data_IF_237492842991
#
_entry.id   IF_237492842991
#
_cell.length_a   1.000
_cell.length_b   1.000
_cell.length_c   1.000
_cell.angle_alpha   90.00
_cell.angle_beta   90.00
_cell.angle_gamma   90.00
#
_symmetry.space_group_name_H-M   'P 1'
#
loop_
_entity.id
_entity.type
_entity.pdbx_description
1 polymer ?
#
# COMPACT_ATOMS: atom_id res chain seq x y z
N UNK A 1 -46.05 -7.49 -51.87
CA UNK A 1 -44.77 -6.65 -52.34
C UNK A 1 -44.83 -6.01 -51.49
N UNK A 2 -43.60 -5.43 -50.48
CA UNK A 2 -43.45 -4.18 -49.79
C UNK A 2 -43.87 -4.77 -48.16
N UNK A 3 -42.51 -4.67 -47.58
CA UNK A 3 -41.16 -4.59 -47.58
C UNK A 3 -41.28 -4.02 -45.96
N UNK A 4 -40.07 -5.04 -45.19
CA UNK A 4 -39.93 -4.16 -43.54
C UNK A 4 -38.84 -3.09 -43.53
N UNK A 5 -39.41 -1.96 -43.33
CA UNK A 5 -38.24 -1.20 -43.04
C UNK A 5 -38.27 -0.58 -41.63
N UNK A 6 -37.79 -1.34 -40.63
CA UNK A 6 -37.81 -1.00 -39.44
C UNK A 6 -35.98 -1.55 -38.90
N UNK A 7 -34.91 -0.81 -39.54
CA UNK A 7 -33.54 -1.16 -39.20
C UNK A 7 -32.74 0.46 -38.76
N UNK A 8 -32.27 0.37 -37.37
CA UNK A 8 -30.87 0.69 -37.60
C UNK A 8 -30.82 2.12 -36.77
N UNK A 9 -31.88 2.32 -35.69
CA UNK A 9 -31.59 3.14 -34.94
C UNK A 9 -30.63 3.39 -33.39
N UNK A 10 -31.06 1.90 -32.70
CA UNK A 10 -30.74 1.40 -32.01
C UNK A 10 -29.32 0.75 -31.31
N UNK A 11 -28.78 0.33 -31.79
CA UNK A 11 -27.22 -0.26 -31.66
C UNK A 11 -26.45 0.99 -31.46
N UNK A 12 -26.30 1.53 -32.31
CA UNK A 12 -24.67 2.43 -32.00
C UNK A 12 -24.33 3.16 -30.99
N UNK A 13 -26.06 3.68 -30.75
CA UNK A 13 -25.92 4.62 -29.37
C UNK A 13 -25.91 3.95 -28.27
N UNK A 14 -26.76 3.29 -27.91
CA UNK A 14 -26.49 2.35 -27.00
C UNK A 14 -25.25 1.66 -26.54
N UNK A 15 -24.57 1.15 -27.44
CA UNK A 15 -22.89 0.95 -27.31
C UNK A 15 -21.70 1.95 -26.71
N UNK A 16 -22.27 2.75 -27.28
CA UNK A 16 -21.05 4.20 -26.55
C UNK A 16 -21.20 4.95 -25.69
N UNK A 17 -22.79 4.78 -24.48
CA UNK A 17 -22.86 5.35 -23.34
C UNK A 17 -22.58 4.37 -22.61
N UNK A 18 -22.50 2.89 -23.00
CA UNK A 18 -21.81 1.57 -21.63
C UNK A 18 -20.61 1.69 -21.82
N UNK A 19 -20.01 1.94 -22.64
CA UNK A 19 -18.25 2.16 -22.73
C UNK A 19 -18.01 3.48 -21.93
N UNK A 20 -18.70 4.58 -21.89
CA UNK A 20 -17.97 5.45 -20.67
C UNK A 20 -18.58 5.23 -19.15
N UNK A 21 -19.09 4.38 -19.12
CA UNK A 21 -19.62 4.39 -17.61
C UNK A 21 -18.60 3.08 -17.06
N UNK A 22 -17.93 2.25 -17.84
CA UNK A 22 -17.13 1.35 -17.83
C UNK A 22 -15.45 1.96 -17.50
N UNK A 23 -15.11 3.30 -17.56
CA UNK A 23 -13.77 3.99 -17.14
C UNK A 23 -13.90 4.70 -16.02
N UNK A 24 -15.01 4.87 -15.09
CA UNK A 24 -14.99 5.38 -14.00
C UNK A 24 -14.65 4.02 -13.32
N UNK A 25 -14.75 3.38 -13.07
CA UNK A 25 -14.18 1.91 -12.20
C UNK A 25 -12.99 1.84 -11.62
N UNK A 26 -12.02 2.15 -12.14
CA UNK A 26 -10.69 2.01 -12.46
C UNK A 26 -10.11 2.82 -11.49
N UNK A 27 -10.48 3.33 -10.61
CA UNK A 27 -9.73 4.39 -9.28
C UNK A 27 -10.07 3.91 -7.98
N UNK A 28 -10.36 2.65 -7.89
CA UNK A 28 -10.20 2.15 -6.29
C UNK A 28 -9.70 0.56 -6.39
N UNK A 29 -8.42 0.98 -6.99
CA UNK A 29 -7.29 -0.48 -6.90
C UNK A 29 -7.22 -0.47 -5.36
N UNK A 30 -7.18 -1.22 -4.91
CA UNK A 30 -6.50 -2.32 -4.11
C UNK A 30 -6.24 -1.51 -2.52
N UNK A 31 -7.55 -1.54 -1.68
CA UNK A 31 -7.44 -2.32 -0.54
C UNK A 31 -7.20 -3.99 -0.44
N UNK A 32 -6.55 -4.10 -1.03
CA UNK A 32 -6.44 -6.02 -1.37
C UNK A 32 -5.78 -6.12 0.42
N UNK A 33 -6.53 -6.24 1.19
CA UNK A 33 -5.86 -7.03 2.64
C UNK A 33 -5.26 -8.07 2.11
N UNK A 34 -3.98 -8.67 1.42
CA UNK A 34 -3.38 -9.49 1.63
C UNK A 34 -2.96 -10.61 2.40
N UNK A 35 -4.14 -10.72 3.38
CA UNK A 35 -3.74 -11.95 4.43
C UNK A 35 -3.49 -13.04 3.53
N UNK A 36 -2.35 -13.21 3.31
CA UNK A 36 -1.11 -14.11 2.56
C UNK A 36 -0.77 -15.04 4.04
N UNK A 37 -1.96 -16.02 4.49
CA UNK A 37 -1.19 -16.84 5.12
C UNK A 37 -0.03 -17.17 5.44
N UNK A 38 1.07 -17.09 5.64
CA UNK A 38 2.65 -17.78 5.88
C UNK A 38 3.45 -16.99 7.57
N UNK A 39 2.62 -17.05 8.86
CA UNK A 39 3.41 -17.57 10.08
C UNK A 39 4.42 -16.15 9.87
N UNK A 40 4.52 -14.98 9.49
CA UNK A 40 5.10 -14.00 9.59
C UNK A 40 5.11 -13.19 10.76
N UNK A 41 5.94 -13.61 11.81
CA UNK A 41 5.75 -12.33 13.15
C UNK A 41 5.87 -11.10 12.87
N UNK A 42 5.51 -10.63 11.87
CA UNK A 42 5.76 -9.01 11.78
C UNK A 42 5.18 -8.42 10.16
N UNK A 43 4.51 -7.17 10.18
CA UNK A 43 3.59 -6.82 9.04
C UNK A 43 4.55 -6.70 7.96
N UNK A 44 3.71 -6.70 6.69
CA UNK A 44 4.54 -7.09 5.62
C UNK A 44 4.30 -5.54 4.96
N UNK A 45 5.40 -4.61 4.70
CA UNK A 45 5.47 -3.88 3.35
C UNK A 45 5.82 -3.68 2.58
N UNK A 46 6.26 -3.19 1.34
CA UNK A 46 7.12 -2.76 0.29
C UNK A 46 8.00 -1.99 0.40
N UNK A 47 8.88 -1.86 -0.26
CA UNK A 47 10.08 -1.09 -0.72
C UNK A 47 9.48 0.99 -1.09
N UNK A 48 8.55 0.26 -1.44
CA UNK A 48 7.94 1.67 -2.03
C UNK A 48 7.00 2.19 -1.15
N UNK A 49 6.86 1.90 -0.22
CA UNK A 49 6.15 2.53 1.12
C UNK A 49 6.79 2.57 1.79
N UNK A 50 8.39 1.97 2.39
CA UNK A 50 9.37 2.43 3.00
C UNK A 50 9.74 3.74 2.17
N UNK A 51 9.80 4.07 0.67
CA UNK A 51 10.76 5.17 0.40
C UNK A 51 9.43 6.48 0.70
N UNK A 52 8.42 6.45 1.09
CA UNK A 52 7.55 7.33 1.22
C UNK A 52 7.38 7.82 2.68
N UNK A 53 8.44 7.46 3.37
CA UNK A 53 8.52 7.61 4.51
C UNK A 53 9.77 9.38 4.69
N UNK A 54 9.76 10.01 5.87
CA UNK A 54 9.98 11.42 5.95
C UNK A 54 10.84 11.28 7.42
N UNK A 55 11.86 11.92 8.06
CA UNK A 55 12.48 11.94 9.14
C UNK A 55 11.62 12.67 10.00
N UNK A 56 10.70 13.32 8.95
CA UNK A 56 9.96 14.62 10.50
C UNK A 56 8.82 13.87 10.66
N UNK A 57 8.88 12.35 10.60
CA UNK A 57 7.82 11.77 10.81
C UNK A 57 7.69 10.83 12.34
N UNK A 58 6.68 11.30 13.06
CA UNK A 58 6.17 10.64 14.31
C UNK A 58 5.96 9.33 14.80
N UNK A 59 6.74 8.82 15.14
CA UNK A 59 6.32 6.94 15.74
C UNK A 59 4.74 6.45 15.35
N UNK A 60 3.78 7.43 15.51
CA UNK A 60 2.25 6.84 14.83
C UNK A 60 2.32 7.14 14.09
N UNK A 61 2.61 8.05 13.16
CA UNK A 61 2.56 8.67 11.82
C UNK A 61 3.37 7.29 10.86
N UNK A 62 4.45 7.06 11.25
CA UNK A 62 4.62 5.88 10.88
C UNK A 62 4.21 4.37 10.43
N UNK A 63 3.85 4.08 11.78
CA UNK A 63 2.54 2.94 12.17
C UNK A 63 1.60 3.34 11.43
N UNK A 64 1.18 4.36 11.06
CA UNK A 64 -0.02 4.67 10.70
C UNK A 64 -0.17 4.47 8.81
N UNK A 65 1.41 4.91 8.13
CA UNK A 65 1.69 4.42 6.87
C UNK A 65 2.03 3.21 6.50
N UNK A 66 2.68 2.12 7.55
CA UNK A 66 3.46 0.94 7.33
C UNK A 66 2.68 -0.23 7.86
N UNK A 67 1.73 0.51 9.04
CA UNK A 67 0.86 -0.58 9.54
C UNK A 67 1.92 -0.49 11.13
N UNK A 68 0.52 -1.16 12.08
CA UNK A 68 0.93 -2.10 13.26
C UNK A 68 1.74 -2.91 12.95
N UNK A 69 2.37 -2.94 14.01
CA UNK A 69 3.95 -4.37 13.88
C UNK A 69 3.92 -4.66 15.27
N UNK A 70 4.89 -5.82 15.64
CA UNK A 70 5.59 -5.88 16.58
C UNK A 70 6.64 -4.89 17.19
N UNK A 71 6.30 -4.61 18.47
CA UNK A 71 7.35 -3.74 19.20
C UNK A 71 7.83 -5.36 20.04
N UNK A 72 9.90 -4.93 19.44
CA UNK A 72 10.36 -6.08 20.42
C UNK A 72 11.04 -5.45 21.41
N UNK A 73 11.01 -4.10 21.78
CA UNK A 73 12.04 -3.15 22.42
C UNK A 73 11.26 -3.39 23.74
N UNK A 74 12.33 -3.75 24.55
CA UNK A 74 12.14 -3.72 26.41
C UNK A 74 12.44 -2.39 26.98
N UNK A 75 11.72 -1.76 26.48
CA UNK A 75 11.35 -0.59 27.31
C UNK A 75 12.54 0.40 26.31
N UNK A 76 12.60 0.30 24.70
CA UNK A 76 13.01 0.96 23.44
C UNK A 76 11.54 1.22 22.55
N UNK A 77 11.47 1.60 22.33
CA UNK A 77 10.17 1.69 20.75
C UNK A 77 11.21 0.89 19.52
N UNK A 78 10.86 -0.35 19.39
CA UNK A 78 11.85 -1.02 18.00
C UNK A 78 11.10 -1.74 17.33
N UNK A 79 10.42 -1.25 16.03
CA UNK A 79 9.37 -2.19 15.31
C UNK A 79 9.79 -2.51 14.29
N UNK A 80 9.94 -3.58 13.68
CA UNK A 80 10.41 -4.48 13.06
C UNK A 80 9.16 -4.62 11.52
N UNK A 81 9.78 -4.54 10.67
CA UNK A 81 8.82 -4.69 9.50
C UNK A 81 9.82 -5.89 8.07
N UNK A 82 8.95 -6.41 7.68
CA UNK A 82 9.18 -7.46 6.59
C UNK A 82 9.31 -6.78 4.99
N UNK A 83 9.95 -6.20 4.72
CA UNK A 83 10.01 -5.65 2.99
C UNK A 83 10.31 -6.21 1.95
N UNK A 84 9.25 -6.45 1.08
CA UNK A 84 9.46 -7.47 0.02
C UNK A 84 9.55 -8.42 0.21
N UNK A 85 8.99 -8.94 1.51
CA UNK A 85 8.92 -10.12 2.08
C UNK A 85 10.49 -11.24 1.80
N UNK A 86 11.39 -10.19 1.60
CA UNK A 86 12.63 -10.34 1.42
C UNK A 86 13.78 -10.06 2.54
N UNK A 87 13.38 -8.67 2.97
CA UNK A 87 14.31 -8.90 4.04
C UNK A 87 13.27 -7.37 5.42
N UNK A 88 14.64 -7.26 6.52
CA UNK A 88 14.02 -6.97 7.53
C UNK A 88 14.33 -5.54 7.80
N UNK A 89 12.68 -4.81 7.93
CA UNK A 89 13.49 -3.14 8.00
C UNK A 89 13.05 -2.76 10.13
N UNK A 90 14.00 -1.91 10.45
CA UNK A 90 14.50 -2.34 12.17
C UNK A 90 14.17 -0.85 12.61
N UNK A 91 12.79 -0.21 12.95
CA UNK A 91 12.78 1.30 13.09
C UNK A 91 12.83 1.16 14.21
N UNK A 92 13.98 2.47 14.79
CA UNK A 92 13.98 2.72 16.42
C UNK A 92 13.58 4.08 16.99
N UNK A 93 12.64 4.10 17.51
CA UNK A 93 12.69 5.43 18.05
C UNK A 93 12.72 5.90 19.25
N UNK A 94 13.51 6.83 19.94
CA UNK A 94 14.21 7.12 20.94
C UNK A 94 13.14 7.59 22.19
N UNK A 95 11.88 7.62 21.89
CA UNK A 95 10.60 7.85 22.49
C UNK A 95 9.78 8.11 22.35
N UNK A 96 8.59 8.62 22.74
CA UNK A 96 6.89 8.59 22.59
C UNK A 96 7.10 9.80 21.21
N UNK A 97 7.98 11.27 21.55
CA UNK A 97 7.88 12.36 21.05
C UNK A 97 8.63 12.34 20.05
N UNK A 98 9.31 11.02 19.90
CA UNK A 98 10.87 11.01 18.82
C UNK A 98 10.36 10.76 17.35
N UNK A 99 10.94 11.68 16.61
CA UNK A 99 10.38 11.55 14.81
C UNK A 99 11.44 10.40 14.19
N UNK A 100 11.24 9.81 13.10
CA UNK A 100 11.88 8.90 12.73
C UNK A 100 13.80 9.06 12.33
N UNK A 101 14.19 10.37 12.07
CA UNK A 101 15.05 10.74 11.96
C UNK A 101 15.99 10.36 10.59
N UNK A 102 15.32 9.31 9.90
CA UNK A 102 15.50 8.70 8.76
C UNK A 102 14.71 8.91 7.90
N UNK A 103 14.93 9.22 6.41
CA UNK A 103 14.25 9.45 5.15
C UNK A 103 14.30 7.71 4.76
N UNK A 104 13.01 7.56 3.80
CA UNK A 104 13.09 6.23 3.27
C UNK A 104 14.38 5.29 2.66
N UNK A 105 14.89 6.19 1.81
CA UNK A 105 16.27 6.05 0.95
C UNK A 105 17.08 5.25 2.44
N UNK A 106 17.43 6.11 3.48
CA UNK A 106 18.17 5.99 4.13
C UNK A 106 18.28 4.81 5.14
N UNK A 107 16.21 4.27 5.14
CA UNK A 107 16.02 3.43 5.61
C UNK A 107 16.05 1.93 4.69
N UNK A 108 15.83 2.22 3.27
CA UNK A 108 15.97 1.00 2.12
C UNK A 108 17.64 1.03 2.77
N UNK A 109 18.30 1.66 2.63
CA UNK A 109 19.88 1.22 2.84
C UNK A 109 20.08 0.24 4.22
N UNK A 110 19.06 0.43 5.19
CA UNK A 110 19.34 -0.15 6.22
C UNK A 110 18.52 -1.88 6.15
N UNK A 111 18.00 -2.32 5.50
CA UNK A 111 17.73 -3.24 4.85
C UNK A 111 18.27 -4.64 5.21
N UNK A 112 18.15 -5.82 6.28
CA UNK A 112 19.12 -6.99 6.79
C UNK A 112 18.13 -8.19 5.63
N UNK A 113 18.87 -8.61 4.74
CA UNK A 113 17.95 -10.26 4.50
C UNK A 113 17.45 -11.42 5.18
N UNK A 114 16.57 -11.89 5.52
CA UNK A 114 15.56 -12.97 6.04
C UNK A 114 16.47 -13.86 6.30
#
# INVERSE_FOLDING_TARGET
MGGRKTQMISVAVVACLAILISAIIIVKNQKDVQVSSSDSKYCQITSDQVEQLTADMSREEVLNALGETKDIGSGRYIYVYEVDQKYLLKIGFDGDDANLNLDGDALLEQLEEL
#
